data_IF_940481879138
#
_entry.id   IF_940481879138
#
_cell.length_a   1.000
_cell.length_b   1.000
_cell.length_c   1.000
_cell.angle_alpha   90.00
_cell.angle_beta   90.00
_cell.angle_gamma   90.00
#
_symmetry.space_group_name_H-M   'P 1'
#
loop_
_entity.id
_entity.type
_entity.pdbx_description
1 polymer ?
#
# COMPACT_ATOMS: atom_id res chain seq x y z
N UNK A 1 -6.64 9.08 -5.02
CA UNK A 1 -6.84 9.84 -4.08
C UNK A 1 -5.82 10.47 -3.56
N UNK A 2 -6.42 12.16 -3.43
CA UNK A 2 -4.92 12.77 -2.92
C UNK A 2 -5.90 13.40 -1.37
N UNK A 3 -4.38 12.81 -0.38
CA UNK A 3 -4.69 12.84 1.15
C UNK A 3 -4.05 13.83 1.56
N UNK A 4 -5.10 14.94 1.43
CA UNK A 4 -4.24 16.18 2.27
C UNK A 4 -4.43 16.64 3.63
N UNK A 5 -5.00 15.90 4.27
CA UNK A 5 -5.05 15.84 5.65
C UNK A 5 -5.16 14.74 6.78
N UNK A 6 -5.22 13.91 6.18
CA UNK A 6 -5.03 12.10 6.97
C UNK A 6 -4.11 12.27 7.73
N UNK A 7 -4.66 11.21 9.11
CA UNK A 7 -3.36 10.80 10.30
C UNK A 7 -3.24 9.38 10.12
N UNK A 8 -2.25 9.33 9.67
CA UNK A 8 -1.92 7.99 9.49
C UNK A 8 -1.56 7.22 11.07
N UNK A 9 -2.02 6.17 11.49
CA UNK A 9 -2.16 5.44 12.81
C UNK A 9 -1.33 4.06 13.16
N UNK A 10 -0.37 3.95 13.53
CA UNK A 10 -0.01 2.33 13.97
C UNK A 10 -0.01 1.99 15.06
N UNK A 11 0.32 0.78 15.60
CA UNK A 11 0.81 0.28 16.46
C UNK A 11 2.12 -0.38 16.78
N UNK A 12 3.14 -0.04 15.57
CA UNK A 12 4.30 -0.94 15.04
C UNK A 12 5.17 0.29 14.88
N UNK A 13 6.37 0.11 16.25
CA UNK A 13 7.27 1.34 15.85
C UNK A 13 8.25 1.08 14.93
N UNK A 14 8.79 -0.53 14.35
CA UNK A 14 9.51 -0.42 13.20
C UNK A 14 8.86 0.08 12.09
N UNK A 15 7.34 -0.36 11.83
CA UNK A 15 7.02 0.73 10.45
C UNK A 15 6.80 1.96 10.53
N UNK A 16 6.50 2.81 11.74
CA UNK A 16 6.72 4.04 11.80
C UNK A 16 8.38 4.86 11.31
N UNK A 17 8.75 4.01 12.56
CA UNK A 17 10.54 4.79 11.97
C UNK A 17 10.86 4.54 10.20
N UNK A 18 10.43 3.34 9.80
CA UNK A 18 10.84 3.27 8.35
C UNK A 18 10.27 3.99 7.46
N UNK A 19 8.48 4.10 7.32
CA UNK A 19 8.31 5.05 6.59
C UNK A 19 8.50 6.67 6.67
N UNK A 20 8.22 6.98 7.61
CA UNK A 20 9.34 8.26 8.33
C UNK A 20 10.44 8.94 8.07
N UNK A 21 11.48 7.75 7.33
CA UNK A 21 12.49 8.44 7.23
C UNK A 21 12.49 8.62 5.44
N UNK A 22 13.71 9.65 5.16
CA UNK A 22 14.06 9.76 4.06
C UNK A 22 14.43 8.88 2.77
N UNK A 23 14.98 7.53 3.40
CA UNK A 23 15.41 6.43 2.68
C UNK A 23 14.63 5.24 3.35
N UNK A 24 14.39 4.66 1.75
CA UNK A 24 13.16 3.59 1.94
C UNK A 24 14.03 2.19 0.82
N UNK A 25 15.28 2.21 0.57
CA UNK A 25 16.11 1.35 0.07
C UNK A 25 16.01 0.50 0.78
N UNK A 26 15.95 0.01 2.21
CA UNK A 26 16.51 -0.67 2.95
C UNK A 26 15.31 -1.21 4.26
N UNK A 27 14.50 -1.73 3.76
CA UNK A 27 13.10 -2.42 4.75
C UNK A 27 13.86 -3.16 5.20
N UNK A 28 12.95 -3.12 6.92
CA UNK A 28 13.49 -4.21 7.46
C UNK A 28 12.78 -5.79 7.69
N UNK A 29 12.07 -6.11 6.52
CA UNK A 29 11.80 -7.38 6.22
C UNK A 29 11.59 -7.02 4.47
N UNK A 30 12.37 -7.89 3.10
CA UNK A 30 11.78 -7.30 2.20
C UNK A 30 10.59 -7.75 1.86
N UNK A 31 10.07 -8.93 2.43
CA UNK A 31 8.20 -9.12 2.20
C UNK A 31 7.69 -8.11 2.55
N UNK A 32 7.80 -6.86 2.70
CA UNK A 32 7.10 -5.95 3.10
C UNK A 32 7.27 -4.77 2.16
N UNK A 33 8.43 -5.07 1.60
CA UNK A 33 8.79 -3.91 0.78
C UNK A 33 7.50 -3.34 -0.50
N UNK A 34 6.79 -4.19 -0.66
CA UNK A 34 5.66 -3.49 -1.76
C UNK A 34 4.46 -2.85 -0.78
N UNK A 35 4.20 -3.25 0.27
CA UNK A 35 3.05 -2.62 0.90
C UNK A 35 3.64 -1.09 1.49
N UNK A 36 5.22 -1.48 1.80
CA UNK A 36 5.99 0.02 2.43
C UNK A 36 5.98 1.23 1.15
N UNK A 37 6.08 0.57 -0.01
CA UNK A 37 6.37 1.56 -1.11
C UNK A 37 5.28 2.02 -1.64
N UNK A 38 3.48 1.49 -1.49
CA UNK A 38 2.67 1.78 -2.14
C UNK A 38 2.31 3.34 -0.75
N UNK A 39 2.21 2.92 0.61
CA UNK A 39 2.27 4.24 1.78
C UNK A 39 3.50 4.88 1.27
N UNK A 40 4.64 5.06 0.82
CA UNK A 40 5.19 6.52 0.67
C UNK A 40 4.83 6.63 -0.39
N UNK A 41 4.53 6.17 -1.30
CA UNK A 41 3.72 6.88 -2.52
C UNK A 41 2.52 7.85 -2.79
N UNK A 42 1.38 7.07 -1.51
CA UNK A 42 0.22 7.26 -0.92
C UNK A 42 0.70 8.70 -0.77
N UNK A 43 1.80 9.36 0.36
CA UNK A 43 2.27 10.13 1.03
C UNK A 43 3.03 10.96 0.61
N UNK A 44 3.76 10.88 -0.80
CA UNK A 44 4.82 11.44 -1.60
C UNK A 44 4.07 12.57 -1.98
N UNK A 45 4.47 14.14 -1.55
CA UNK A 45 4.34 14.95 -1.43
C UNK A 45 3.11 15.44 -0.57
N UNK A 46 2.73 15.04 0.54
CA UNK A 46 1.91 15.54 1.14
C UNK A 46 3.26 15.73 2.47
N UNK A 47 2.23 16.42 3.79
CA UNK A 47 2.81 16.84 4.93
C UNK A 47 2.79 15.36 5.88
N UNK A 48 1.91 14.33 5.48
CA UNK A 48 1.42 13.42 6.29
C UNK A 48 2.69 12.48 6.93
N UNK A 49 2.63 12.29 7.83
CA UNK A 49 3.74 11.30 8.79
C UNK A 49 2.56 10.02 9.23
N UNK A 50 3.53 9.06 9.35
CA UNK A 50 2.85 7.69 10.29
C UNK A 50 3.21 7.99 11.78
N UNK A 51 2.04 7.97 12.87
CA UNK A 51 2.04 8.28 14.16
C UNK A 51 1.86 6.35 14.83
N UNK A 52 2.78 6.90 16.01
CA UNK A 52 2.67 5.78 17.11
C UNK A 52 1.51 6.05 17.98
N UNK A 53 0.48 4.60 17.77
CA UNK A 53 -0.53 4.21 18.77
C UNK A 53 -0.25 3.05 19.99
N UNK A 54 -0.86 2.95 20.99
CA UNK A 54 -0.82 2.20 21.98
C UNK A 54 -1.43 0.77 21.23
N UNK A 55 -1.34 -0.57 21.29
CA UNK A 55 -2.02 -1.84 20.74
C UNK A 55 -3.24 -1.71 21.43
N UNK A 56 -3.74 -1.16 22.70
CA UNK A 56 -5.05 -0.82 22.72
C UNK A 56 -5.73 0.03 22.32
N UNK A 57 -5.48 0.96 21.43
CA UNK A 57 -6.07 1.59 20.05
C UNK A 57 -5.96 1.08 19.23
N UNK A 58 -5.15 0.13 18.38
CA UNK A 58 -5.17 -0.74 17.37
C UNK A 58 -6.47 -1.37 17.56
N UNK A 59 -7.25 -2.14 18.88
CA UNK A 59 -7.61 -3.64 18.63
C UNK A 59 -8.80 -4.05 17.66
N UNK A 60 -9.03 -3.69 16.95
CA UNK A 60 -9.77 -3.26 16.12
C UNK A 60 -9.56 -3.30 14.51
N UNK A 61 -8.57 -2.61 14.07
CA UNK A 61 -7.65 -3.17 13.47
C UNK A 61 -7.12 -4.35 13.65
N UNK A 62 -6.20 -4.73 14.57
CA UNK A 62 -5.71 -6.49 14.83
C UNK A 62 -6.71 -7.48 14.98
N UNK A 63 -7.80 -6.97 15.15
CA UNK A 63 -9.05 -7.98 15.05
C UNK A 63 -9.76 -8.18 13.46
N UNK A 64 -9.65 -7.49 12.91
CA UNK A 64 -9.73 -7.61 11.38
C UNK A 64 -8.79 -8.03 10.39
N UNK A 65 -7.75 -7.86 10.86
CA UNK A 65 -6.30 -8.44 9.97
C UNK A 65 -6.73 -9.73 10.35
N UNK A 66 -6.71 -10.55 11.63
CA UNK A 66 -6.26 -11.58 11.83
C UNK A 66 -7.56 -12.43 11.01
N UNK A 67 -9.13 -11.66 11.20
CA UNK A 67 -10.21 -12.46 10.54
C UNK A 67 -10.05 -12.38 8.89
N UNK A 68 -8.95 -11.21 8.27
CA UNK A 68 -8.91 -11.77 6.86
C UNK A 68 -7.78 -12.47 6.64
N UNK A 69 -6.95 -12.93 7.59
CA UNK A 69 -5.92 -13.49 7.52
C UNK A 69 -6.45 -15.30 7.79
N UNK A 70 -7.61 -15.67 8.32
CA UNK A 70 -8.55 -16.84 8.45
C UNK A 70 -9.54 -16.72 7.18
N UNK A 71 -9.92 -15.66 6.34
CA UNK A 71 -10.65 -15.97 5.31
C UNK A 71 -10.02 -16.06 4.26
N UNK A 72 -8.87 -15.50 3.89
CA UNK A 72 -7.89 -15.38 2.37
C UNK A 72 -7.71 -16.73 2.21
N UNK A 73 -8.36 -17.93 2.36
CA UNK A 73 -8.24 -19.56 1.94
C UNK A 73 -8.65 -19.83 0.35
N UNK A 74 -9.47 -18.34 -0.13
CA UNK A 74 -10.23 -18.30 -1.39
C UNK A 74 -9.61 -17.11 -1.71
N UNK A 75 -8.95 -17.02 -2.95
CA UNK A 75 -9.38 -16.48 -4.06
C UNK A 75 -7.95 -16.13 -5.02
N UNK A 76 -7.88 -16.86 -6.11
CA UNK A 76 -7.07 -16.14 -7.52
C UNK A 76 -6.46 -15.02 -7.30
N UNK A 77 -4.87 -15.06 -8.06
CA UNK A 77 -4.43 -13.58 -7.64
C UNK A 77 -5.26 -12.80 -9.33
N UNK A 78 -6.59 -11.40 -8.98
CA UNK A 78 -6.40 -11.05 -9.70
C UNK A 78 -6.00 -9.31 -9.31
N UNK A 79 -4.98 -8.89 -10.23
CA UNK A 79 -4.08 -7.47 -10.20
C UNK A 79 -5.26 -6.60 -10.11
N UNK A 80 -5.65 -5.55 -8.72
CA UNK A 80 -5.89 -4.78 -9.11
C UNK A 80 -5.46 -3.04 -8.34
N UNK A 81 -5.34 -2.82 -9.26
CA UNK A 81 -4.78 -1.19 -9.23
C UNK A 81 -5.63 -0.10 -9.91
N UNK A 82 -5.43 1.03 -9.42
CA UNK A 82 -6.05 2.43 -9.73
C UNK A 82 -4.71 3.25 -10.76
N UNK A 83 -5.01 4.11 -11.25
CA UNK A 83 -4.18 5.03 -12.19
C UNK A 83 -4.29 6.16 -11.92
N UNK A 84 -3.66 7.00 -11.42
CA UNK A 84 -3.49 8.69 -10.76
C UNK A 84 -3.22 9.07 -11.96
N UNK A 85 -3.00 8.79 -13.25
CA UNK A 85 -3.41 10.21 -13.96
C UNK A 85 -3.89 10.81 -14.54
N UNK A 86 -4.35 12.07 -14.30
CA UNK A 86 -5.35 12.58 -14.46
C UNK A 86 -6.04 12.49 -16.07
N UNK A 87 -4.99 12.19 -17.06
CA UNK A 87 -5.51 12.57 -18.68
C UNK A 87 -5.70 11.03 -18.76
N UNK A 88 -6.23 9.95 -18.02
CA UNK A 88 -6.88 8.69 -17.87
C UNK A 88 -7.69 8.84 -17.05
N UNK A 89 -8.39 9.37 -16.81
CA UNK A 89 -9.19 9.40 -15.57
C UNK A 89 -10.39 8.26 -15.73
N UNK A 90 -11.55 8.25 -16.83
CA UNK A 90 -12.05 7.49 -17.19
C UNK A 90 -11.53 6.26 -17.57
N UNK A 91 -10.63 5.58 -17.49
CA UNK A 91 -9.73 4.67 -18.14
C UNK A 91 -8.54 4.47 -18.89
N UNK A 92 -7.57 3.64 -18.11
CA UNK A 92 -6.15 3.53 -18.50
C UNK A 92 -6.46 2.47 -19.28
N UNK A 93 -5.89 2.60 -20.50
CA UNK A 93 -5.33 1.11 -21.58
C UNK A 93 -4.53 0.25 -21.01
N UNK A 94 -3.44 1.08 -20.47
CA UNK A 94 -2.34 -0.09 -19.35
C UNK A 94 -2.76 -0.27 -18.73
N UNK A 95 -3.83 -0.33 -18.32
CA UNK A 95 -4.48 -0.72 -16.91
C UNK A 95 -5.42 -2.28 -17.04
N UNK A 96 -6.03 -1.38 -18.67
CA UNK A 96 -6.92 -2.94 -18.92
C UNK A 96 -6.02 -4.01 -19.70
N UNK A 97 -4.75 -3.65 -20.09
CA UNK A 97 -3.98 -4.47 -20.53
C UNK A 97 -3.35 -5.53 -19.47
N UNK A 98 -3.09 -4.66 -18.26
CA UNK A 98 -2.52 -5.27 -17.19
C UNK A 98 -3.57 -6.48 -16.48
N UNK A 99 -4.88 -6.15 -16.48
CA UNK A 99 -5.54 -7.02 -16.35
C UNK A 99 -5.46 -8.80 -16.88
N UNK A 100 -5.14 -8.46 -18.22
CA UNK A 100 -5.04 -9.74 -18.97
C UNK A 100 -3.65 -10.48 -18.90
N UNK A 101 -2.63 -9.81 -18.19
CA UNK A 101 -1.39 -9.98 -17.50
C UNK A 101 -1.03 -11.45 -16.79
N UNK A 102 -1.13 -12.64 -17.06
CA UNK A 102 -1.23 -13.51 -15.75
C UNK A 102 0.41 -13.18 -15.05
N UNK A 103 0.30 -12.43 -13.47
CA UNK A 103 0.88 -11.87 -12.91
C UNK A 103 1.32 -13.59 -11.63
N UNK A 104 2.22 -14.61 -12.47
CA UNK A 104 2.72 -15.63 -11.22
C UNK A 104 3.96 -14.91 -10.79
N UNK A 105 3.96 -15.03 -9.43
CA UNK A 105 5.30 -15.15 -8.45
C UNK A 105 5.92 -13.31 -8.50
N UNK A 106 5.38 -12.64 -8.77
CA UNK A 106 5.85 -11.26 -9.23
C UNK A 106 4.97 -10.53 -8.48
N UNK A 107 4.95 -9.50 -7.80
CA UNK A 107 4.12 -7.93 -7.41
C UNK A 107 5.13 -6.55 -7.92
N UNK A 108 4.18 -6.55 -8.42
CA UNK A 108 4.20 -5.08 -9.10
C UNK A 108 4.06 -3.65 -8.27
N UNK A 109 4.54 -2.93 -7.90
CA UNK A 109 5.13 -2.04 -7.19
C UNK A 109 4.30 -0.90 -7.80
N UNK A 110 4.72 -0.42 -8.64
CA UNK A 110 4.23 0.60 -9.46
C UNK A 110 4.46 0.48 -11.06
N UNK A 111 3.68 1.15 -11.50
CA UNK A 111 3.57 1.21 -12.78
C UNK A 111 3.11 2.59 -13.56
N UNK A 112 4.36 3.13 -14.46
CA UNK A 112 4.19 4.86 -15.01
C UNK A 112 3.07 4.14 -16.34
N UNK A 113 2.08 5.28 -16.66
CA UNK A 113 1.13 5.13 -17.87
C UNK A 113 1.83 6.20 -18.65
N UNK A 114 2.19 6.73 -19.84
CA UNK A 114 2.32 8.21 -20.33
C UNK A 114 0.79 8.18 -21.55
#
# INVERSE_FOLDING_TARGET
MHLTDAHLLVDNQLLVNYINRADHSNPPDWKIKPYTQEVTNLLAGTSTALHKITRQHNQMANLLARQSAFASHVNQFVFSGSCANPCHAHGCPFLDALQLVIINDVTILAVTCC
#
